data_IF_049022034131
#
_entry.id   IF_049022034131
#
_cell.length_a   1.000
_cell.length_b   1.000
_cell.length_c   1.000
_cell.angle_alpha   90.00
_cell.angle_beta   90.00
_cell.angle_gamma   90.00
#
_symmetry.space_group_name_H-M   'P 1'
#
loop_
_entity.id
_entity.type
_entity.pdbx_description
1 polymer ?
#
# COMPACT_ATOMS: atom_id res chain seq x y z
N UNK A 1 3.44 -1.24 1.98
CA UNK A 1 2.13 -1.29 3.00
C UNK A 1 0.89 -1.49 2.23
N UNK A 2 0.36 -0.81 1.26
CA UNK A 2 -1.16 -1.00 0.43
C UNK A 2 -1.12 -2.65 0.11
N UNK A 3 -0.20 -3.16 -0.64
CA UNK A 3 -0.32 -4.41 -1.24
C UNK A 3 -0.16 -5.52 0.40
N UNK A 4 0.42 -5.16 1.49
CA UNK A 4 0.23 -5.79 2.69
C UNK A 4 -1.15 -5.80 3.46
N UNK A 5 -2.20 -4.68 2.93
CA UNK A 5 -3.08 -4.97 3.42
C UNK A 5 -4.69 -5.46 2.72
N UNK A 6 -4.47 -5.66 1.49
CA UNK A 6 -5.02 -6.27 0.50
C UNK A 6 -5.69 -7.85 1.27
N UNK A 7 -5.29 -8.40 1.76
CA UNK A 7 -5.18 -10.08 2.14
C UNK A 7 -6.65 -9.56 3.22
N UNK A 8 -6.32 -8.45 4.43
CA UNK A 8 -6.81 -8.35 5.12
C UNK A 8 -8.30 -8.10 4.67
N UNK A 9 -8.45 -6.93 3.50
CA UNK A 9 -9.37 -6.45 2.50
C UNK A 9 -10.63 -7.79 1.90
N UNK A 10 -10.02 -8.89 1.65
CA UNK A 10 -10.36 -9.48 0.76
C UNK A 10 -11.05 -10.90 2.08
N UNK A 11 -10.38 -10.64 3.07
CA UNK A 11 -11.13 -11.83 4.22
C UNK A 11 -11.84 -11.10 4.71
N UNK A 12 -12.13 -9.74 5.62
CA UNK A 12 -13.56 -9.51 5.68
C UNK A 12 -14.92 -9.23 4.51
N UNK A 13 -14.20 -9.06 3.42
CA UNK A 13 -14.81 -9.18 2.18
C UNK A 13 -15.82 -11.03 2.17
N UNK A 14 -14.91 -11.62 2.41
CA UNK A 14 -14.85 -13.38 2.60
C UNK A 14 -16.06 -13.84 3.78
N UNK A 15 -16.08 -13.16 4.53
CA UNK A 15 -16.73 -13.21 5.80
C UNK A 15 -17.98 -12.45 5.76
N UNK A 16 -17.86 -11.29 5.56
CA UNK A 16 -19.37 -10.63 5.53
C UNK A 16 -19.59 -9.96 3.85
N UNK A 17 -19.85 -11.00 2.94
CA UNK A 17 -19.83 -10.82 1.46
C UNK A 17 -20.64 -9.25 0.94
N UNK A 18 -21.68 -8.71 1.95
CA UNK A 18 -22.53 -7.99 1.12
C UNK A 18 -22.03 -6.37 2.16
N UNK A 19 -20.73 -6.35 2.94
CA UNK A 19 -19.84 -5.21 3.10
C UNK A 19 -19.59 -4.72 1.77
N UNK A 20 -19.37 -3.36 1.99
CA UNK A 20 -19.23 -2.24 1.53
C UNK A 20 -17.91 -1.65 2.13
N UNK A 21 -16.09 -1.71 1.54
CA UNK A 21 -15.26 -1.59 1.99
C UNK A 21 -14.53 -0.63 1.18
N UNK A 22 -14.49 0.84 1.64
CA UNK A 22 -14.30 2.06 1.28
C UNK A 22 -12.45 2.19 1.48
N UNK A 23 -11.62 2.40 0.80
CA UNK A 23 -10.06 2.23 1.17
C UNK A 23 -9.49 3.97 1.39
N UNK A 24 -9.46 4.85 2.41
CA UNK A 24 -8.39 5.54 2.55
C UNK A 24 -6.70 5.25 2.18
N UNK A 25 -6.54 6.16 1.29
CA UNK A 25 -4.93 5.97 0.52
C UNK A 25 -3.86 6.72 -0.11
N UNK A 26 -2.79 7.12 0.37
CA UNK A 26 -2.11 8.19 -0.43
C UNK A 26 -2.29 8.25 -1.67
N UNK A 27 -2.66 9.08 -2.36
CA UNK A 27 -3.44 9.42 -3.94
C UNK A 27 -2.24 8.80 -4.96
N UNK A 28 -1.11 8.66 -4.78
CA UNK A 28 0.14 8.21 -5.57
C UNK A 28 -0.41 6.60 -5.83
N UNK A 29 -1.13 5.75 -4.77
CA UNK A 29 -1.11 4.40 -4.33
C UNK A 29 -3.00 4.07 -5.09
N UNK A 30 -3.46 5.14 -5.39
CA UNK A 30 -4.88 4.83 -5.22
C UNK A 30 -5.08 4.21 -6.18
N UNK A 31 -4.82 3.88 -7.87
CA UNK A 31 -4.77 2.81 -8.82
C UNK A 31 -4.18 1.44 -7.96
N UNK A 32 -3.72 1.26 -6.87
CA UNK A 32 -3.23 -0.39 -6.60
C UNK A 32 -4.19 -0.40 -6.01
N UNK A 33 -4.69 0.66 -4.95
CA UNK A 33 -5.79 0.03 -4.18
C UNK A 33 -7.10 -0.83 -4.59
N UNK A 34 -7.41 0.12 -6.03
CA UNK A 34 -8.59 0.62 -6.79
C UNK A 34 -8.58 -1.11 -7.54
N UNK A 35 -6.86 -2.09 -7.66
CA UNK A 35 -7.04 -3.41 -8.06
C UNK A 35 -8.24 -4.45 -7.47
N UNK A 36 -7.54 -4.16 -5.92
CA UNK A 36 -7.99 -5.52 -5.23
C UNK A 36 -9.99 -5.63 -5.24
N UNK A 37 -10.19 -6.19 -5.51
CA UNK A 37 -11.38 -6.81 -5.71
C UNK A 37 -12.85 -6.59 -5.07
N UNK A 38 -12.17 -6.53 -3.32
CA UNK A 38 -13.28 -6.43 -2.50
C UNK A 38 -13.21 -4.75 -2.51
N UNK A 39 -12.41 -3.86 -2.68
CA UNK A 39 -12.86 -2.52 -2.51
C UNK A 39 -13.89 -2.14 -3.29
N UNK A 40 -15.01 -1.33 -2.36
CA UNK A 40 -16.20 -0.84 -3.33
C UNK A 40 -15.25 0.92 -3.76
N UNK A 41 -14.75 1.33 -2.57
CA UNK A 41 -14.64 3.11 -3.11
C UNK A 41 -12.75 3.19 -2.96
N UNK A 42 -12.08 3.55 -3.17
CA UNK A 42 -11.36 4.41 -3.30
C UNK A 42 -10.99 5.58 -2.33
N UNK A 43 -10.50 6.11 -1.27
CA UNK A 43 -10.79 7.72 -1.30
C UNK A 43 -9.36 8.20 -1.24
N UNK A 44 -8.50 8.93 -1.95
CA UNK A 44 -7.36 9.08 -2.19
C UNK A 44 -7.41 10.27 -0.78
N UNK A 45 -5.96 10.54 -0.54
CA UNK A 45 -5.52 11.91 0.31
C UNK A 45 -4.25 12.35 0.08
N UNK A 46 -3.61 13.11 0.71
CA UNK A 46 -2.39 14.01 0.67
C UNK A 46 -2.00 14.73 1.31
N UNK A 47 -1.97 13.48 2.80
CA UNK A 47 -1.39 14.02 3.81
C UNK A 47 -0.13 14.34 3.59
N UNK A 48 0.87 14.01 3.12
CA UNK A 48 2.02 14.38 3.21
C UNK A 48 2.42 15.66 2.68
N UNK A 49 1.76 15.75 1.35
CA UNK A 49 1.76 16.70 0.58
C UNK A 49 1.14 18.19 1.46
N UNK A 50 -0.09 17.97 1.97
CA UNK A 50 -1.35 19.02 2.53
C UNK A 50 -0.28 19.40 4.08
N UNK A 51 0.15 18.27 4.43
CA UNK A 51 1.15 19.32 6.10
C UNK A 51 1.86 20.00 5.57
N UNK A 52 2.86 19.74 4.18
CA UNK A 52 4.21 20.90 3.56
C UNK A 52 3.51 22.10 3.39
N UNK A 53 2.46 21.88 2.33
CA UNK A 53 1.75 22.77 1.71
C UNK A 53 1.04 23.86 2.23
N UNK A 54 0.62 23.32 3.76
CA UNK A 54 -0.50 24.22 4.08
C UNK A 54 0.03 25.71 5.09
N UNK A 55 1.25 25.57 5.46
CA UNK A 55 2.26 26.34 5.56
C UNK A 55 3.07 27.39 4.98
N UNK A 56 2.84 27.11 3.41
CA UNK A 56 3.00 28.26 2.02
C UNK A 56 1.97 28.93 1.59
N UNK A 57 1.99 30.42 1.26
CA UNK A 57 1.43 31.25 1.25
C UNK A 57 0.71 30.98 0.17
N UNK A 58 1.08 30.67 -1.12
CA UNK A 58 1.12 30.44 -2.52
C UNK A 58 0.39 29.54 -2.64
N UNK A 59 0.42 28.09 -1.60
CA UNK A 59 -0.54 27.01 -2.19
C UNK A 59 -1.30 26.67 -1.39
N UNK A 60 -1.38 27.60 0.13
CA UNK A 60 -2.81 27.15 1.55
C UNK A 60 -4.01 27.71 0.94
N UNK A 61 -4.57 28.11 -0.24
CA UNK A 61 -5.96 28.19 -0.53
C UNK A 61 -6.18 26.61 -1.17
N UNK A 62 -5.37 26.45 -2.37
CA UNK A 62 -5.73 24.86 -3.06
C UNK A 62 -5.56 24.00 -2.12
N UNK A 63 -4.84 23.84 -1.39
CA UNK A 63 -4.76 22.36 0.27
C UNK A 63 -5.50 22.83 1.19
N UNK A 64 -6.05 24.08 1.27
CA UNK A 64 -7.70 23.95 2.18
C UNK A 64 -9.23 23.66 1.38
N UNK A 65 -9.00 23.58 -0.56
CA UNK A 65 -9.92 23.25 -0.98
C UNK A 65 -9.75 21.97 -1.25
N UNK A 66 -8.38 21.48 -1.71
CA UNK A 66 -8.61 19.87 -1.40
C UNK A 66 -8.69 19.28 0.27
N UNK A 67 -8.31 19.47 0.83
CA UNK A 67 -8.59 19.32 2.28
C UNK A 67 -9.92 19.29 2.38
N UNK A 68 -10.45 20.27 2.52
CA UNK A 68 -12.65 20.26 2.31
C UNK A 68 -13.01 19.17 1.79
N UNK A 69 -12.33 19.05 0.07
CA UNK A 69 -12.89 18.21 -0.60
C UNK A 69 -12.94 16.41 -0.02
N UNK A 70 -11.48 16.08 0.19
CA UNK A 70 -11.50 15.25 1.20
C UNK A 70 -12.07 14.64 1.70
N UNK A 71 -12.14 15.95 3.31
CA UNK A 71 -13.10 15.17 4.09
C UNK A 71 -14.70 15.40 3.73
N UNK A 72 -15.27 15.58 2.76
CA UNK A 72 -16.68 15.63 2.17
C UNK A 72 -16.73 14.01 2.26
N UNK A 73 -16.15 14.18 0.98
CA UNK A 73 -15.64 12.72 0.53
C UNK A 73 -16.05 11.74 1.29
N UNK A 74 -15.01 11.26 2.74
CA UNK A 74 -14.88 10.55 3.37
C UNK A 74 -16.10 10.31 4.39
N UNK A 75 -16.61 11.73 4.44
CA UNK A 75 -17.67 11.75 4.94
C UNK A 75 -19.18 11.41 4.70
N UNK A 76 -19.24 11.25 3.30
CA UNK A 76 -20.56 11.28 2.56
C UNK A 76 -20.94 9.94 3.52
N UNK A 77 -20.72 8.67 3.43
CA UNK A 77 -20.71 7.61 4.46
C UNK A 77 -21.01 7.56 5.70
N UNK A 78 -21.78 7.48 6.61
CA UNK A 78 -21.36 6.20 8.03
C UNK A 78 -21.06 5.19 7.64
N UNK A 79 -20.23 4.98 8.71
CA UNK A 79 -19.39 3.31 8.95
C UNK A 79 -19.51 2.99 9.90
N UNK A 80 -19.99 1.61 9.92
CA UNK A 80 -20.40 1.33 10.96
C UNK A 80 -18.77 0.43 11.44
N UNK A 81 -17.73 -0.05 10.90
CA UNK A 81 -16.46 -0.13 10.95
C UNK A 81 -15.39 0.49 10.61
N UNK A 82 -14.77 1.29 11.01
CA UNK A 82 -13.68 2.34 11.06
C UNK A 82 -12.53 1.53 11.17
N UNK A 83 -11.55 0.75 10.17
CA UNK A 83 -10.33 0.23 10.87
C UNK A 83 -8.98 0.67 10.65
N UNK A 84 -7.73 1.20 10.86
CA UNK A 84 -6.87 1.65 11.16
C UNK A 84 -5.72 0.63 11.38
N UNK A 85 -5.20 0.04 10.36
CA UNK A 85 -4.30 -0.92 9.97
C UNK A 85 -2.34 0.04 9.83
N UNK A 86 -2.60 0.75 10.28
CA UNK A 86 -1.26 1.70 10.23
C UNK A 86 -0.78 1.41 11.62
N UNK A 87 -1.49 2.47 12.35
CA UNK A 87 -1.20 2.68 13.75
C UNK A 87 -0.35 4.09 13.60
N UNK A 88 -0.50 4.83 12.96
CA UNK A 88 0.22 6.24 12.84
C UNK A 88 -1.33 7.56 13.50
N UNK A 89 -0.41 8.45 14.11
CA UNK A 89 -1.15 9.83 14.09
C UNK A 89 -1.96 10.30 13.02
N UNK A 90 -1.66 10.10 11.63
CA UNK A 90 -2.00 10.68 10.48
C UNK A 90 -2.90 9.88 10.21
N UNK A 91 -3.34 8.73 10.40
CA UNK A 91 -4.22 7.26 9.67
C UNK A 91 -5.17 7.54 10.85
N UNK A 92 -4.55 7.74 12.23
CA UNK A 92 -5.35 8.25 13.52
C UNK A 92 -6.77 9.45 13.44
N UNK A 93 -6.10 10.31 12.76
CA UNK A 93 -6.54 11.47 12.36
C UNK A 93 -7.77 11.09 11.32
N UNK A 94 -7.52 10.57 10.15
CA UNK A 94 -8.14 10.14 9.00
C UNK A 94 -9.45 8.89 9.52
N UNK A 95 -9.19 8.34 10.66
CA UNK A 95 -10.33 7.46 11.27
C UNK A 95 -10.84 8.27 12.34
N UNK A 96 -10.26 9.39 12.90
CA UNK A 96 -10.78 10.72 13.61
C UNK A 96 -12.20 10.86 12.32
N UNK A 97 -11.88 11.87 11.50
CA UNK A 97 -12.29 12.60 10.81
C UNK A 97 -13.79 11.61 10.15
N UNK A 98 -13.88 10.38 9.81
CA UNK A 98 -14.58 9.52 9.12
C UNK A 98 -15.56 9.46 9.95
N UNK A 99 -17.18 9.91 9.52
CA UNK A 99 -17.86 9.65 9.91
C UNK A 99 -18.71 8.37 10.58
N UNK A 100 -18.71 7.99 12.08
CA UNK A 100 -19.66 6.40 12.34
C UNK A 100 -21.25 6.74 12.33
N UNK A 101 -21.63 5.39 11.91
CA UNK A 101 -22.67 5.23 12.04
C UNK A 101 -23.22 5.14 13.95
N UNK A 102 -24.47 5.20 14.30
CA UNK A 102 -25.59 4.83 15.47
C UNK A 102 -24.43 3.41 15.31
N UNK A 103 -23.64 3.22 16.37
CA UNK A 103 -23.58 2.00 17.11
C UNK A 103 -21.84 1.71 16.33
N UNK A 104 -21.83 2.42 15.48
CA UNK A 104 -20.06 2.12 15.02
C UNK A 104 -19.01 2.00 15.90
N UNK A 105 -17.92 1.70 15.08
CA UNK A 105 -16.68 1.35 15.89
C UNK A 105 -15.73 1.75 15.34
N UNK A 106 -14.55 2.14 16.12
CA UNK A 106 -13.08 2.38 15.38
C UNK A 106 -12.22 1.40 16.34
N UNK A 107 -11.49 1.01 15.48
CA UNK A 107 -10.62 0.10 15.80
C UNK A 107 -9.28 -0.06 15.21
N UNK A 108 -8.15 -0.09 16.11
CA UNK A 108 -6.81 0.17 16.49
C UNK A 108 -5.85 -0.66 16.43
N UNK A 109 -4.54 -0.56 16.35
CA UNK A 109 -3.66 -1.59 17.17
C UNK A 109 -3.58 -0.71 18.71
N UNK A 110 -3.41 -1.88 19.61
CA UNK A 110 -3.21 -1.82 20.63
C UNK A 110 -1.51 -1.33 21.37
N UNK A 111 -0.71 -2.12 20.36
CA UNK A 111 0.58 -2.26 20.57
C UNK A 111 1.32 -1.99 19.35
N UNK A 112 2.67 -1.90 19.29
CA UNK A 112 3.60 -2.01 18.32
C UNK A 112 3.56 -3.56 18.30
N UNK A 113 4.25 -3.85 16.53
CA UNK A 113 4.79 -5.08 16.22
C UNK A 113 6.03 -4.32 15.73
N UNK A 114 6.63 -5.86 15.03
CA UNK A 114 7.71 -5.97 14.53
C UNK A 114 7.78 -4.91 12.75
N UNK A 115 8.73 -4.42 12.93
CA UNK A 115 8.66 -3.78 11.38
C UNK A 115 7.80 -2.66 11.56
N UNK A 116 6.75 -2.49 11.96
CA UNK A 116 5.96 -1.21 12.10
C UNK A 116 5.95 -0.27 13.01
N UNK A 117 5.42 1.01 12.71
CA UNK A 117 5.20 2.54 13.25
C UNK A 117 4.19 1.95 14.53
N UNK A 118 4.50 2.76 15.38
CA UNK A 118 2.83 2.77 16.37
C UNK A 118 3.21 3.97 16.93
N UNK A 119 2.05 4.78 17.13
CA UNK A 119 2.21 6.46 17.75
C UNK A 119 0.87 6.42 18.82
N UNK A 120 1.02 6.64 19.75
CA UNK A 120 0.13 7.22 21.14
C UNK A 120 -1.15 7.25 20.23
N UNK A 121 -0.99 8.23 20.02
CA UNK A 121 -2.72 9.36 19.26
C UNK A 121 -3.33 8.02 18.54
N UNK A 122 -2.88 6.97 17.84
CA UNK A 122 -3.99 6.10 17.16
C UNK A 122 -4.98 5.84 18.25
N UNK A 123 -4.60 5.05 20.03
CA UNK A 123 -5.22 4.21 20.84
C UNK A 123 -5.98 5.61 20.89
N UNK A 124 -5.82 6.74 21.22
CA UNK A 124 -6.70 7.83 21.93
C UNK A 124 -8.07 7.63 21.11
N UNK A 125 -8.25 7.96 19.65
CA UNK A 125 -8.91 7.54 18.67
C UNK A 125 -10.14 6.40 18.53
N UNK A 126 -9.23 5.22 18.90
CA UNK A 126 -9.46 4.16 18.81
C UNK A 126 -10.79 3.84 19.62
N UNK A 127 -11.78 3.57 19.57
CA UNK A 127 -13.03 2.79 20.53
C UNK A 127 -12.76 1.41 21.37
N UNK A 128 -12.04 0.75 20.23
CA UNK A 128 -11.75 -0.05 20.74
C UNK A 128 -9.65 -0.38 20.08
N UNK A 129 -9.17 -1.00 20.91
CA UNK A 129 -7.69 -1.24 20.71
C UNK A 129 -7.43 -2.29 20.43
N UNK A 130 -6.98 -3.10 19.73
CA UNK A 130 -6.43 -4.99 19.22
C UNK A 130 -5.13 -4.89 19.79
N UNK A 131 -5.15 -5.87 20.44
CA UNK A 131 -4.01 -6.53 20.86
C UNK A 131 -2.95 -7.51 20.11
N UNK A 132 -2.01 -7.04 19.15
CA UNK A 132 -1.27 -8.11 18.25
C UNK A 132 -0.23 -8.41 18.66
N UNK A 133 0.10 -10.00 18.45
CA UNK A 133 1.49 -10.51 18.94
C UNK A 133 2.88 -9.20 18.13
N UNK A 134 3.84 -9.22 18.87
CA UNK A 134 4.55 -8.46 18.83
C UNK A 134 5.74 -9.07 17.88
N UNK A 135 5.91 -9.90 17.67
CA UNK A 135 6.47 -10.81 16.66
C UNK A 135 5.60 -11.67 15.18
N UNK A 136 5.46 -10.75 14.21
CA UNK A 136 4.37 -10.89 13.77
C UNK A 136 4.44 -10.49 12.18
N UNK A 137 4.28 -11.01 10.90
CA UNK A 137 4.64 -10.95 9.43
C UNK A 137 4.01 -9.87 9.31
N UNK A 138 4.30 -8.43 8.51
CA UNK A 138 3.02 -7.33 8.19
C UNK A 138 1.62 -7.75 7.35
N UNK A 139 1.84 -8.78 6.96
CA UNK A 139 0.41 -9.26 6.33
C UNK A 139 0.18 -9.48 7.33
N UNK A 140 0.05 -10.73 7.92
CA UNK A 140 -0.57 -11.23 9.24
C UNK A 140 -1.30 -9.96 10.14
N UNK A 141 -0.17 -9.16 10.27
CA UNK A 141 -0.32 -8.33 11.39
C UNK A 141 -2.39 -7.58 11.32
N UNK A 142 -2.67 -7.22 9.64
CA UNK A 142 -3.62 -6.81 9.14
C UNK A 142 -4.71 -7.55 9.00
N UNK A 143 -4.71 -8.94 8.75
CA UNK A 143 -5.50 -9.97 8.90
C UNK A 143 -6.05 -10.16 10.35
N UNK A 144 -4.97 -10.46 11.81
CA UNK A 144 -5.55 -10.42 12.53
C UNK A 144 -6.11 -9.95 13.35
N UNK A 145 -5.76 -8.64 13.15
CA UNK A 145 -6.73 -6.85 13.59
C UNK A 145 -8.20 -7.31 13.00
N UNK A 146 -8.13 -7.53 11.93
CA UNK A 146 -9.42 -7.19 11.57
C UNK A 146 -10.13 -8.62 11.93
N UNK A 147 -9.72 -9.61 11.89
CA UNK A 147 -10.27 -11.06 12.50
C UNK A 147 -10.97 -10.89 13.67
N UNK A 148 -9.89 -10.24 14.70
CA UNK A 148 -9.86 -10.16 15.87
C UNK A 148 -10.96 -8.45 16.43
N UNK A 149 -11.39 -7.72 15.66
CA UNK A 149 -12.16 -6.74 15.27
C UNK A 149 -13.73 -6.89 15.43
N UNK A 150 -13.77 -7.95 13.82
CA UNK A 150 -15.09 -8.18 13.65
C UNK A 150 -15.96 -9.48 13.83
N UNK A 151 -14.94 -10.26 14.60
CA UNK A 151 -14.81 -11.63 15.19
C UNK A 151 -15.03 -12.51 14.28
N UNK A 152 -14.32 -12.60 12.56
CA UNK A 152 -14.48 -14.15 11.75
C UNK A 152 -12.95 -14.61 12.38
N UNK A 153 -13.21 -16.06 11.76
CA UNK A 153 -11.69 -16.75 11.73
C UNK A 153 -11.28 -16.38 10.41
N UNK A 154 -9.95 -16.01 10.87
CA UNK A 154 -8.80 -16.13 9.94
C UNK A 154 -7.96 -17.03 9.09
N UNK A 155 -8.89 -16.93 7.43
CA UNK A 155 -8.77 -17.87 6.87
C UNK A 155 -7.05 -18.22 6.75
N UNK A 156 -7.13 -19.75 6.39
CA UNK A 156 -5.74 -20.21 6.01
C UNK A 156 -4.81 -20.07 4.75
N UNK A 157 -5.85 -19.84 3.68
CA UNK A 157 -5.06 -19.06 2.68
C UNK A 157 -4.93 -17.57 2.23
N UNK A 158 -4.03 -16.98 1.75
CA UNK A 158 -3.74 -15.70 2.01
C UNK A 158 -4.53 -14.88 -0.04
N UNK A 159 -5.40 -14.79 0.34
CA UNK A 159 -5.59 -14.27 -1.39
C UNK A 159 -5.45 -12.23 -1.75
N UNK A 160 -4.69 -11.80 -2.17
CA UNK A 160 -4.82 -10.11 -2.77
C UNK A 160 -5.60 -9.87 -3.48
N UNK A 161 -6.88 -10.44 -3.82
CA UNK A 161 -7.53 -10.10 -5.33
C UNK A 161 -6.93 -8.96 -6.11
N UNK A 162 -6.02 -9.38 -6.28
CA UNK A 162 -5.15 -8.76 -7.68
C UNK A 162 -6.02 -9.17 -9.16
N UNK A 163 -6.30 -10.15 -8.65
CA UNK A 163 -7.34 -11.04 -10.26
C UNK A 163 -6.15 -12.61 -10.78
N UNK A 164 -6.12 -13.02 -11.77
CA UNK A 164 -5.31 -13.97 -12.36
C UNK A 164 -4.36 -13.09 -13.28
N UNK A 165 -3.11 -13.61 -13.00
CA UNK A 165 -2.21 -13.34 -13.69
C UNK A 165 -2.70 -13.54 -15.54
N UNK A 166 -2.10 -13.10 -16.50
CA UNK A 166 -2.58 -13.54 -17.79
C UNK A 166 -1.85 -14.85 -17.95
N UNK A 167 -2.91 -15.89 -18.67
CA UNK A 167 -1.69 -17.53 -18.55
C UNK A 167 -0.71 -17.64 -19.80
N UNK A 168 -0.66 -16.64 -20.46
CA UNK A 168 0.40 -16.58 -21.26
C UNK A 168 1.42 -15.48 -21.15
N UNK A 169 2.62 -15.89 -20.63
CA UNK A 169 3.83 -15.06 -20.25
C UNK A 169 5.15 -15.51 -21.53
N UNK A 170 5.65 -14.75 -22.05
CA UNK A 170 7.09 -14.61 -21.81
C UNK A 170 7.81 -15.10 -20.22
N UNK A 171 8.87 -15.70 -20.90
CA UNK A 171 10.17 -15.76 -19.82
C UNK A 171 10.86 -14.71 -20.03
N UNK A 172 10.02 -13.49 -18.61
CA UNK A 172 10.48 -12.31 -18.12
C UNK A 172 10.97 -11.97 -17.14
N UNK A 173 12.52 -11.22 -16.92
CA UNK A 173 12.45 -11.14 -15.37
C UNK A 173 13.05 -9.83 -15.35
N UNK A 174 11.90 -8.95 -14.61
CA UNK A 174 11.86 -7.69 -14.44
C UNK A 174 13.38 -7.50 -13.26
N UNK A 175 14.43 -6.82 -13.04
CA UNK A 175 15.36 -6.74 -12.08
C UNK A 175 15.38 -5.58 -11.71
N UNK A 176 14.69 -5.07 -9.85
CA UNK A 176 14.09 -4.60 -9.73
C UNK A 176 15.18 -3.69 -8.76
N UNK A 177 15.89 -2.99 -9.27
CA UNK A 177 17.55 -2.61 -8.45
C UNK A 177 17.23 -1.32 -7.66
N UNK A 178 15.95 -0.41 -7.69
CA UNK A 178 16.09 0.18 -6.49
C UNK A 178 15.52 0.48 -5.15
N UNK A 179 15.99 1.17 -4.55
CA UNK A 179 15.49 1.43 -2.68
C UNK A 179 15.36 2.27 -2.71
N UNK A 180 14.30 2.79 -0.94
CA UNK A 180 14.25 4.29 -0.66
C UNK A 180 15.76 4.01 0.48
N UNK A 181 16.70 3.22 0.59
CA UNK A 181 18.34 3.22 1.30
C UNK A 181 19.49 2.62 0.37
N UNK A 182 20.04 3.17 0.53
CA UNK A 182 21.71 3.29 -0.08
C UNK A 182 21.82 1.92 0.34
N UNK A 183 21.49 1.63 1.81
CA UNK A 183 22.53 0.24 2.59
C UNK A 183 21.71 -1.02 1.73
N UNK A 184 20.47 -0.78 1.13
CA UNK A 184 20.06 -2.04 0.80
C UNK A 184 20.09 -2.33 -0.55
N UNK A 185 20.80 -1.95 -1.40
CA UNK A 185 21.31 -1.70 -2.45
C UNK A 185 22.35 -2.52 -3.07
N UNK A 186 22.10 -3.74 -3.72
CA UNK A 186 23.21 -4.60 -3.90
C UNK A 186 24.45 -3.70 -5.14
N UNK A 187 25.59 -4.32 -5.44
CA UNK A 187 26.34 -3.58 -6.10
C UNK A 187 25.71 -4.33 -7.40
N UNK A 188 26.39 -3.32 -8.59
CA UNK A 188 26.21 -3.42 -9.92
C UNK A 188 26.66 -4.81 -10.35
N UNK A 189 27.91 -5.37 -10.11
CA UNK A 189 28.54 -6.54 -10.45
C UNK A 189 27.71 -7.82 -9.92
N UNK A 190 26.74 -8.01 -8.97
CA UNK A 190 25.96 -8.81 -8.38
C UNK A 190 24.64 -8.81 -9.41
N UNK A 191 24.46 -7.48 -9.81
CA UNK A 191 22.98 -7.13 -11.00
C UNK A 191 23.75 -7.86 -12.18
N UNK A 192 24.81 -7.80 -12.59
CA UNK A 192 25.35 -8.00 -13.99
C UNK A 192 25.79 -9.66 -13.65
N UNK A 193 25.95 -10.02 -12.96
CA UNK A 193 25.89 -12.18 -12.39
C UNK A 193 24.62 -12.58 -12.87
N UNK A 194 23.71 -11.66 -11.95
CA UNK A 194 22.18 -12.28 -11.86
C UNK A 194 21.44 -12.25 -13.43
N UNK A 195 21.88 -11.09 -14.42
CA UNK A 195 21.12 -10.83 -15.38
C UNK A 195 21.96 -11.75 -16.45
N UNK A 196 22.83 -11.81 -16.38
CA UNK A 196 23.95 -13.10 -17.37
C UNK A 196 23.43 -14.53 -17.36
N UNK A 197 23.06 -14.89 -16.22
CA UNK A 197 22.84 -16.15 -16.11
C UNK A 197 21.53 -16.33 -16.39
N UNK A 198 20.39 -15.09 -16.13
CA UNK A 198 19.17 -16.02 -16.64
C UNK A 198 18.92 -15.38 -18.08
N UNK A 199 19.78 -14.54 -18.68
CA UNK A 199 19.47 -14.70 -20.13
C UNK A 199 20.23 -16.20 -20.84
N UNK A 200 21.33 -16.29 -20.05
CA UNK A 200 21.44 -18.17 -20.33
C UNK A 200 20.69 -19.01 -20.36
N UNK A 201 19.65 -18.85 -19.20
CA UNK A 201 18.68 -19.41 -19.02
C UNK A 201 17.24 -19.33 -20.11
N UNK A 202 17.96 -18.31 -21.05
CA UNK A 202 16.69 -17.71 -21.91
C UNK A 202 15.53 -16.58 -21.63
N UNK A 203 15.93 -16.67 -20.61
CA UNK A 203 15.01 -15.17 -20.22
C UNK A 203 15.09 -13.83 -20.75
N UNK A 204 14.15 -13.27 -20.94
CA UNK A 204 13.91 -11.66 -21.17
C UNK A 204 14.23 -10.97 -19.98
N UNK A 205 15.23 -10.17 -20.02
CA UNK A 205 15.73 -9.18 -19.15
C UNK A 205 15.40 -7.58 -18.76
N UNK A 206 14.32 -7.08 -18.12
CA UNK A 206 13.86 -5.99 -17.83
C UNK A 206 14.13 -5.15 -16.29
N UNK A 207 14.42 -3.56 -16.94
CA UNK A 207 15.04 -2.79 -16.00
C UNK A 207 14.02 -1.84 -15.70
N UNK A 208 12.91 -1.89 -14.44
CA UNK A 208 12.37 -0.74 -14.44
C UNK A 208 12.98 0.39 -13.28
N UNK A 209 12.60 1.46 -13.76
CA UNK A 209 13.15 2.57 -12.80
C UNK A 209 11.53 3.62 -12.07
N UNK A 210 11.50 4.05 -11.04
CA UNK A 210 10.83 4.86 -10.71
C UNK A 210 11.04 6.20 -10.60
N UNK A 211 12.58 6.99 -10.52
CA UNK A 211 13.03 8.31 -10.74
C UNK A 211 14.07 8.33 -11.59
N UNK A 212 15.26 9.63 -11.99
CA UNK A 212 16.45 9.71 -13.07
C UNK A 212 17.39 9.10 -12.44
N UNK A 213 17.87 9.13 -11.33
CA UNK A 213 19.11 8.23 -10.79
C UNK A 213 18.83 6.86 -10.81
N UNK A 214 17.75 5.90 -10.62
CA UNK A 214 17.25 4.78 -11.28
C UNK A 214 17.19 4.68 -12.42
N UNK A 215 16.48 5.33 -13.56
CA UNK A 215 16.94 5.84 -14.32
C UNK A 215 18.49 5.48 -15.35
N UNK A 216 19.44 6.31 -14.44
CA UNK A 216 20.82 6.34 -15.24
C UNK A 216 21.39 4.98 -14.36
N UNK A 217 20.70 4.63 -13.44
CA UNK A 217 21.33 3.03 -13.15
C UNK A 217 20.68 2.05 -14.14
N UNK A 218 20.04 2.42 -14.64
CA UNK A 218 19.32 0.34 -15.57
C UNK A 218 20.02 1.42 -16.83
N UNK A 219 20.39 2.19 -17.27
CA UNK A 219 21.01 2.28 -18.53
C UNK A 219 22.67 1.83 -18.68
N UNK A 220 22.88 2.11 -17.26
CA UNK A 220 24.69 1.27 -17.14
C UNK A 220 24.48 -0.13 -16.75
N UNK A 221 23.57 -0.62 -16.52
CA UNK A 221 22.93 -2.09 -16.47
C UNK A 221 22.70 -2.96 -17.95
N UNK A 222 21.98 -1.66 -18.83
CA UNK A 222 21.70 -2.37 -19.58
C UNK A 222 22.77 -2.25 -20.45
N UNK A 223 24.07 -1.55 -20.27
CA UNK A 223 25.45 -1.56 -21.37
C UNK A 223 26.30 -2.82 -20.98
N UNK A 224 25.88 -3.33 -20.03
CA UNK A 224 26.95 -4.07 -19.32
C UNK A 224 26.00 -5.63 -19.79
N UNK A 225 24.86 -5.43 -20.19
CA UNK A 225 23.35 -7.03 -20.19
C UNK A 225 22.92 -6.79 -21.23
N UNK A 226 23.77 -7.24 -22.67
CA UNK A 226 23.36 -7.27 -23.88
C UNK A 226 22.16 -7.60 -24.19
N UNK A 227 20.69 -6.76 -24.52
CA UNK A 227 19.70 -7.12 -24.93
C UNK A 227 18.71 -7.37 -23.82
N UNK A 228 19.06 -6.69 -22.51
CA UNK A 228 18.64 -6.28 -21.68
C UNK A 228 17.88 -4.96 -21.77
N UNK A 229 16.29 -5.05 -21.43
CA UNK A 229 15.58 -3.35 -21.73
C UNK A 229 15.19 -2.82 -20.31
N UNK A 230 15.62 -1.41 -21.08
CA UNK A 230 15.51 -0.55 -19.92
C UNK A 230 13.64 -0.04 -20.00
N UNK A 231 12.84 -0.16 -19.44
CA UNK A 231 11.61 -0.07 -19.31
C UNK A 231 11.08 1.73 -18.96
N UNK A 232 10.37 2.56 -19.92
CA UNK A 232 9.84 3.60 -19.88
C UNK A 232 9.29 3.63 -18.22
N UNK A 233 9.00 4.72 -17.82
CA UNK A 233 8.70 5.07 -16.63
C UNK A 233 7.15 4.73 -16.18
N UNK A 234 6.79 3.77 -15.52
CA UNK A 234 5.56 3.03 -15.69
C UNK A 234 5.10 3.54 -14.06
N UNK A 235 3.24 3.97 -14.26
CA UNK A 235 2.94 4.07 -13.02
C UNK A 235 2.74 2.98 -12.29
N UNK A 236 2.29 3.30 -11.42
CA UNK A 236 1.75 1.37 -10.19
C UNK A 236 0.70 1.04 -11.14
N UNK A 237 -0.46 1.27 -11.72
CA UNK A 237 -1.24 0.95 -12.71
C UNK A 237 -0.85 0.00 -13.52
N UNK A 238 -0.18 0.72 -14.13
CA UNK A 238 0.46 -0.45 -15.55
C UNK A 238 1.38 -1.22 -15.03
N UNK A 239 1.69 -1.17 -14.20
CA UNK A 239 3.12 -2.44 -13.21
C UNK A 239 2.22 -3.33 -12.56
N UNK A 240 0.81 -3.26 -12.69
CA UNK A 240 -0.16 -4.33 -12.02
C UNK A 240 -0.94 -4.74 -12.94
N UNK A 241 -0.44 -4.06 -14.27
CA UNK A 241 -1.63 -5.25 -15.62
C UNK A 241 -0.42 -5.91 -16.45
#
# INVERSE_FOLDING_TARGET
>A
DVVHAMPAVMDIQAAFPNAQIDWVVERGFAPLAARCAAVHRVIPCDLRRWRKAFFKADTRAQTRAEWQAFKADLQQEAYDVILDLQGLTKSALVAWLARKAKGGQRYALANRTDGSGYERPTRWVADVAVPITPHIHAVERGRVLCAKALGYDLPAHVNYGLGQAATQRKPLVALVHGTSRADKEWPLSHWFEIGTRLKQQGFDVALPHGNEAERLRSVAMAEMLPGAVVWPRLSLDQLTT
#
